data_IF_808329399107
#
_entry.id   IF_808329399107
#
_cell.length_a   1.000
_cell.length_b   1.000
_cell.length_c   1.000
_cell.angle_alpha   90.00
_cell.angle_beta   90.00
_cell.angle_gamma   90.00
#
_symmetry.space_group_name_H-M   'P 1'
#
loop_
_entity.id
_entity.type
_entity.pdbx_description
1 polymer ?
#
# COMPACT_ATOMS: atom_id res chain seq x y z
N UNK A 1 -3.04 86.84 -19.89
CA UNK A 1 -4.69 86.27 -20.14
C UNK A 1 -4.22 85.61 -21.55
N UNK A 2 -4.48 83.79 -21.43
CA UNK A 2 -4.73 83.24 -20.79
C UNK A 2 -4.15 81.77 -20.71
N UNK A 3 -3.80 81.14 -19.78
CA UNK A 3 -3.87 79.50 -19.11
C UNK A 3 -3.37 78.82 -20.37
N UNK A 4 -2.31 78.18 -20.22
CA UNK A 4 -1.70 76.76 -20.64
C UNK A 4 -3.28 75.41 -20.75
N UNK A 5 -3.05 74.98 -22.04
CA UNK A 5 -3.62 73.69 -21.66
C UNK A 5 -2.50 72.61 -22.15
N UNK A 6 -2.16 71.83 -21.43
CA UNK A 6 -1.59 70.83 -21.19
C UNK A 6 -2.67 69.47 -21.19
N UNK A 7 -2.97 69.44 -22.43
CA UNK A 7 -3.82 67.75 -22.65
C UNK A 7 -3.08 66.80 -22.58
N UNK A 8 -2.97 66.60 -21.28
CA UNK A 8 -2.69 65.29 -20.73
C UNK A 8 -3.72 63.57 -21.58
N UNK A 9 -3.10 63.36 -23.05
CA UNK A 9 -3.08 62.24 -23.47
C UNK A 9 -3.45 60.98 -22.35
N UNK A 10 -4.42 61.15 -21.26
CA UNK A 10 -4.93 59.18 -21.02
C UNK A 10 -4.99 58.59 -22.42
N UNK A 11 -4.24 57.65 -21.77
CA UNK A 11 -3.69 56.70 -22.65
C UNK A 11 -4.69 55.45 -22.23
N UNK A 12 -5.29 55.54 -22.56
CA UNK A 12 -6.65 54.27 -22.92
C UNK A 12 -6.17 52.86 -23.38
N UNK A 13 -5.58 52.42 -22.13
CA UNK A 13 -4.98 51.04 -22.29
C UNK A 13 -6.50 50.35 -22.95
N UNK A 14 -6.13 49.77 -24.05
CA UNK A 14 -7.32 48.99 -24.80
C UNK A 14 -6.83 47.93 -25.18
N UNK A 15 -7.56 47.07 -24.59
CA UNK A 15 -7.73 45.36 -23.93
C UNK A 15 -7.08 44.87 -25.46
N UNK A 16 -6.09 44.19 -25.93
CA UNK A 16 -5.54 44.33 -26.97
C UNK A 16 -6.12 42.69 -27.40
N UNK A 17 -6.63 42.19 -29.01
CA UNK A 17 -7.07 40.90 -29.04
C UNK A 17 -5.93 39.84 -28.49
N UNK A 18 -4.64 40.41 -28.76
CA UNK A 18 -3.73 39.77 -28.21
C UNK A 18 -3.45 39.19 -26.91
N UNK A 19 -3.94 39.99 -25.97
CA UNK A 19 -3.98 39.83 -24.78
C UNK A 19 -4.42 38.81 -24.63
N UNK A 20 -5.80 38.71 -24.74
CA UNK A 20 -6.68 37.67 -24.85
C UNK A 20 -6.30 36.32 -25.15
N UNK A 21 -5.66 36.34 -26.28
CA UNK A 21 -5.04 34.93 -26.87
C UNK A 21 -3.40 34.62 -25.90
N UNK A 22 -2.91 35.58 -25.75
CA UNK A 22 -1.41 35.06 -24.55
C UNK A 22 -2.73 34.76 -22.73
N UNK A 23 -3.16 35.41 -22.48
CA UNK A 23 -3.89 35.28 -21.50
C UNK A 23 -4.69 33.89 -21.69
N UNK A 24 -5.34 33.22 -22.67
CA UNK A 24 -5.57 31.86 -22.80
C UNK A 24 -4.82 31.04 -22.98
N UNK A 25 -4.24 31.21 -23.63
CA UNK A 25 -2.71 30.46 -23.68
C UNK A 25 -1.86 29.63 -22.63
N UNK A 26 -1.76 30.79 -21.95
CA UNK A 26 -0.91 31.08 -20.68
C UNK A 26 -2.03 29.79 -19.24
N UNK A 27 -3.30 30.36 -19.46
CA UNK A 27 -4.45 29.76 -19.00
C UNK A 27 -4.56 28.10 -19.35
N UNK A 28 -4.05 27.93 -20.44
CA UNK A 28 -4.40 26.39 -21.22
C UNK A 28 -3.09 25.59 -20.36
N UNK A 29 -1.47 26.29 -20.24
CA UNK A 29 -0.64 25.68 -19.94
C UNK A 29 -0.63 25.27 -18.58
N UNK A 30 -0.84 26.36 -18.20
CA UNK A 30 -1.37 26.30 -16.25
C UNK A 30 -2.38 24.66 -15.62
N UNK A 31 -3.68 24.38 -16.60
CA UNK A 31 -4.43 23.51 -16.77
C UNK A 31 -4.09 22.79 -16.99
N UNK A 32 -3.38 22.35 -18.08
CA UNK A 32 -1.99 21.01 -17.80
C UNK A 32 -1.46 20.70 -17.03
N UNK A 33 -0.71 21.79 -16.73
CA UNK A 33 0.02 21.40 -14.83
C UNK A 33 -0.81 21.48 -14.31
N UNK A 34 -1.65 21.88 -13.84
CA UNK A 34 -2.47 21.26 -12.84
C UNK A 34 -3.34 20.19 -12.93
N UNK A 35 -3.86 19.95 -13.72
CA UNK A 35 -4.46 18.12 -14.40
C UNK A 35 -3.10 17.32 -14.02
N UNK A 36 -1.70 17.32 -14.33
CA UNK A 36 -0.87 16.23 -14.43
C UNK A 36 -0.88 16.32 -12.91
N UNK A 37 -0.63 17.53 -12.11
CA UNK A 37 0.13 17.19 -10.66
C UNK A 37 -1.54 16.47 -9.97
N UNK A 38 -2.64 17.40 -10.53
CA UNK A 38 -3.67 16.28 -9.53
C UNK A 38 -3.60 15.03 -9.72
N UNK A 39 -3.69 14.38 -11.65
CA UNK A 39 -3.90 13.00 -11.53
C UNK A 39 -2.59 12.22 -10.68
N UNK A 40 -1.71 12.67 -10.23
CA UNK A 40 -0.36 11.93 -9.86
C UNK A 40 -0.78 11.67 -8.34
N UNK A 41 -1.18 12.54 -7.95
CA UNK A 41 -2.42 12.35 -6.54
C UNK A 41 -3.10 11.96 -6.35
N UNK A 42 -3.95 11.37 -6.61
CA UNK A 42 -5.30 10.98 -6.81
C UNK A 42 -4.74 9.12 -7.12
N UNK A 43 -3.71 8.64 -8.04
CA UNK A 43 -3.02 7.74 -7.83
C UNK A 43 -2.60 7.35 -6.71
N UNK A 44 -1.42 8.04 -6.45
CA UNK A 44 -0.67 7.63 -5.20
C UNK A 44 -2.03 7.80 -3.92
N UNK A 45 -3.22 8.57 -3.76
CA UNK A 45 -4.07 7.66 -2.74
C UNK A 45 -4.80 6.31 -3.26
N UNK A 46 -5.00 6.63 -4.41
CA UNK A 46 -5.56 5.17 -4.58
C UNK A 46 -4.71 3.73 -4.41
N UNK A 47 -3.02 3.62 -4.60
CA UNK A 47 -2.27 3.14 -4.31
C UNK A 47 -1.93 2.72 -2.65
N UNK A 48 -2.02 4.15 -1.97
CA UNK A 48 -1.72 3.83 -0.31
C UNK A 48 -3.18 2.97 -0.31
N UNK A 49 -4.35 2.76 -0.24
CA UNK A 49 -5.60 2.18 0.51
C UNK A 49 -5.22 0.80 -0.19
N UNK A 50 -4.94 0.64 -1.40
CA UNK A 50 -4.55 -0.75 -2.11
C UNK A 50 -3.73 -1.72 -0.77
N UNK A 51 -2.37 -0.59 -0.65
CA UNK A 51 -1.46 -1.07 0.06
C UNK A 51 -2.01 -1.60 1.77
N UNK A 52 -2.79 -0.42 2.06
CA UNK A 52 -3.57 -0.62 3.45
C UNK A 52 -4.41 -1.78 3.74
N UNK A 53 -5.12 -2.20 2.83
CA UNK A 53 -6.15 -2.92 2.04
C UNK A 53 -5.01 -4.54 2.82
N UNK A 54 -3.98 -4.56 1.71
CA UNK A 54 -3.56 -5.48 1.66
C UNK A 54 -2.86 -5.88 3.04
N UNK A 55 -2.51 -4.98 3.64
CA UNK A 55 -2.04 -5.00 4.99
C UNK A 55 -2.56 -5.78 6.59
N UNK A 56 -4.11 -5.08 6.39
CA UNK A 56 -5.33 -5.68 7.00
C UNK A 56 -5.43 -7.19 6.65
N UNK A 57 -5.75 -7.53 5.58
CA UNK A 57 -5.97 -8.39 4.68
C UNK A 57 -4.43 -9.65 5.81
N UNK A 58 -3.64 -9.36 5.19
CA UNK A 58 -2.07 -10.05 5.43
C UNK A 58 -2.30 -10.49 7.47
N UNK A 59 -2.32 -8.93 8.24
CA UNK A 59 -2.73 -9.32 9.61
C UNK A 59 -4.11 -10.50 9.66
N UNK A 60 -5.41 -10.18 9.15
CA UNK A 60 -6.45 -10.93 9.54
C UNK A 60 -6.38 -12.53 9.21
N UNK A 61 -5.01 -12.75 8.03
CA UNK A 61 -4.98 -13.76 7.99
C UNK A 61 -3.36 -14.37 8.93
N UNK A 62 -2.85 -14.43 9.38
CA UNK A 62 -2.19 -13.85 9.82
C UNK A 62 -2.69 -14.81 11.96
N UNK A 63 -3.74 -13.43 12.21
CA UNK A 63 -4.16 -13.38 13.18
C UNK A 63 -5.24 -15.17 13.33
N UNK A 64 -6.28 -15.04 12.12
CA UNK A 64 -6.67 -16.45 12.02
C UNK A 64 -6.17 -17.70 12.05
N UNK A 65 -4.34 -17.47 11.74
CA UNK A 65 -3.46 -18.68 11.80
C UNK A 65 -3.27 -19.65 13.32
N UNK A 66 -3.56 -20.53 13.61
CA UNK A 66 -3.36 -21.14 14.87
C UNK A 66 -4.36 -20.79 15.86
N UNK A 67 -5.56 -20.17 15.37
CA UNK A 67 -6.70 -20.06 16.44
C UNK A 67 -7.61 -21.35 15.99
N UNK A 68 -7.71 -21.85 14.95
CA UNK A 68 -8.64 -22.86 14.80
C UNK A 68 -7.89 -24.77 14.99
N UNK A 69 -6.45 -24.34 15.05
CA UNK A 69 -6.07 -25.57 15.43
C UNK A 69 -4.10 -25.56 15.59
N UNK A 70 -3.76 -26.66 16.30
CA UNK A 70 -2.40 -26.78 16.48
C UNK A 70 -1.23 -25.83 15.40
N UNK A 71 -0.55 -24.92 15.94
CA UNK A 71 0.22 -24.28 14.51
C UNK A 71 1.23 -25.55 14.15
N UNK A 72 1.37 -25.73 12.83
CA UNK A 72 1.98 -26.67 12.40
C UNK A 72 2.79 -26.54 10.72
N UNK A 73 3.60 -27.14 10.25
CA UNK A 73 4.35 -26.90 9.05
C UNK A 73 3.21 -26.81 8.07
N UNK A 74 3.02 -26.00 6.85
CA UNK A 74 2.92 -26.51 5.68
C UNK A 74 2.39 -24.50 5.03
N UNK A 75 1.61 -25.00 3.99
CA UNK A 75 1.54 -23.60 2.78
C UNK A 75 0.17 -23.69 2.56
N UNK A 76 -1.17 -23.10 2.49
CA UNK A 76 -2.34 -22.41 2.19
C UNK A 76 -2.32 -21.21 1.55
N UNK A 77 -3.30 -21.06 0.60
CA UNK A 77 -3.44 -19.87 -0.41
C UNK A 77 -4.82 -20.00 -0.85
N UNK A 78 -5.34 -18.69 -1.41
CA UNK A 78 -6.40 -18.75 -1.96
C UNK A 78 -6.53 -17.06 -2.31
N UNK A 79 -7.74 -16.68 -2.54
CA UNK A 79 -8.55 -15.72 -2.89
C UNK A 79 -9.36 -15.13 -2.06
N UNK A 80 -9.03 -13.49 -1.30
CA UNK A 80 -9.69 -12.90 -0.60
C UNK A 80 -11.01 -11.87 -1.30
N UNK A 81 -10.81 -12.38 -2.78
CA UNK A 81 -11.86 -11.61 -3.34
C UNK A 81 -10.76 -10.08 -3.77
N UNK A 82 -11.62 -8.60 -4.64
CA UNK A 82 -11.24 -7.76 -5.15
C UNK A 82 -9.88 -7.48 -5.26
N UNK A 83 -9.40 -8.76 -6.62
CA UNK A 83 -8.21 -9.06 -6.87
C UNK A 83 -6.65 -9.32 -6.30
N UNK A 84 -7.39 -9.69 -4.73
CA UNK A 84 -6.15 -9.94 -4.13
C UNK A 84 -5.97 -11.37 -3.75
N UNK A 85 -5.03 -11.96 -4.07
CA UNK A 85 -4.36 -13.67 -3.64
C UNK A 85 -3.19 -13.63 -2.39
N UNK A 86 -3.82 -14.36 -1.65
CA UNK A 86 -2.64 -15.07 -0.55
C UNK A 86 -2.49 -16.30 -0.51
N UNK A 87 -1.06 -16.24 0.33
CA UNK A 87 0.02 -16.93 0.59
C UNK A 87 0.19 -17.55 1.28
N UNK A 88 0.02 -17.98 2.54
CA UNK A 88 0.42 -18.19 4.14
C UNK A 88 1.49 -19.85 4.09
N UNK A 89 2.95 -19.28 4.64
CA UNK A 89 3.66 -20.81 4.63
C UNK A 89 3.79 -20.49 6.25
N UNK A 90 4.07 -21.77 6.66
CA UNK A 90 4.53 -22.21 8.32
C UNK A 90 5.44 -22.88 8.13
N UNK A 91 6.95 -22.84 8.63
CA UNK A 91 7.88 -23.56 8.98
C UNK A 91 8.60 -23.83 10.26
N UNK A 92 9.11 -25.06 10.80
CA UNK A 92 9.52 -24.56 11.88
C UNK A 92 10.69 -24.49 11.70
N UNK A 93 11.85 -23.69 12.82
CA UNK A 93 12.71 -23.04 12.80
C UNK A 93 13.98 -22.99 13.73
N UNK A 94 13.24 -23.85 15.00
CA UNK A 94 13.87 -24.47 16.13
C UNK A 94 12.29 -25.12 17.12
N UNK A 95 13.55 -26.87 17.54
CA UNK A 95 12.68 -26.93 18.25
C UNK A 95 13.25 -27.13 19.58
N UNK A 96 12.56 -27.36 20.82
CA UNK A 96 13.44 -27.59 21.85
C UNK A 96 12.29 -28.87 22.83
N UNK A 97 13.15 -29.51 22.96
CA UNK A 97 12.67 -30.95 24.05
C UNK A 97 12.73 -30.69 25.59
N UNK A 98 11.63 -30.96 25.83
CA UNK A 98 12.23 -30.49 27.27
C UNK A 98 12.09 -32.33 28.24
N UNK A 99 13.29 -32.81 27.88
CA UNK A 99 12.91 -33.94 29.04
C UNK A 99 13.19 -34.13 30.27
N UNK A 100 12.41 -34.12 31.19
CA UNK A 100 12.44 -34.33 32.82
C UNK A 100 12.27 -35.75 32.59
N UNK A 101 13.19 -36.00 33.92
CA UNK A 101 13.29 -37.79 34.29
C UNK A 101 11.65 -38.70 34.50
N UNK A 102 11.10 -37.91 34.49
CA UNK A 102 9.51 -38.56 35.02
C UNK A 102 8.63 -38.11 34.58
N UNK A 103 9.05 -37.18 33.15
CA UNK A 103 7.30 -36.81 32.46
C UNK A 103 7.35 -37.17 30.74
N UNK A 104 6.58 -37.16 30.30
CA UNK A 104 6.16 -37.29 28.87
C UNK A 104 6.94 -36.10 28.28
N UNK A 105 7.93 -36.33 26.92
CA UNK A 105 8.84 -35.45 26.82
C UNK A 105 7.79 -34.92 25.79
N UNK A 106 7.95 -33.90 26.07
CA UNK A 106 7.47 -32.40 25.33
C UNK A 106 8.20 -31.52 24.72
N UNK A 107 7.95 -31.21 23.58
CA UNK A 107 8.60 -30.75 22.40
C UNK A 107 8.05 -29.04 22.42
N UNK A 108 8.42 -28.63 22.22
CA UNK A 108 8.24 -26.95 21.67
C UNK A 108 8.75 -26.36 20.34
N UNK A 109 8.13 -26.14 19.72
CA UNK A 109 8.70 -25.82 18.24
C UNK A 109 8.45 -24.41 17.82
N UNK A 110 9.73 -23.37 17.68
CA UNK A 110 9.21 -22.18 16.91
C UNK A 110 9.05 -22.63 15.34
N UNK A 111 8.28 -22.02 15.14
CA UNK A 111 7.40 -21.78 13.47
C UNK A 111 7.70 -19.98 13.13
N UNK A 112 8.56 -20.22 11.87
CA UNK A 112 8.50 -18.67 11.39
C UNK A 112 7.29 -19.16 9.93
N UNK A 113 6.33 -17.80 10.20
CA UNK A 113 5.24 -17.78 9.83
C UNK A 113 5.36 -16.43 8.87
N UNK A 114 5.48 -16.62 7.53
CA UNK A 114 4.72 -15.78 6.91
C UNK A 114 3.80 -15.40 6.01
N UNK A 115 3.14 -14.26 5.41
CA UNK A 115 2.18 -13.86 4.32
C UNK A 115 1.90 -13.25 3.31
N UNK A 116 2.22 -13.86 2.37
CA UNK A 116 2.23 -12.81 0.95
C UNK A 116 0.86 -12.54 0.76
N UNK A 117 0.82 -11.31 0.53
CA UNK A 117 -0.77 -11.15 -0.07
C UNK A 117 -0.32 -10.22 -1.66
N UNK A 118 -0.58 -10.77 -2.58
CA UNK A 118 -0.52 -10.13 -4.59
C UNK A 118 -1.87 -9.98 -4.49
N UNK A 119 -1.54 -8.52 -5.52
CA UNK A 119 -2.78 -7.89 -6.77
C UNK A 119 -2.03 -7.10 -7.62
N UNK A 120 -2.82 -6.96 -8.91
CA UNK A 120 -2.46 -6.24 -9.56
C UNK A 120 -2.91 -4.57 -9.63
N UNK A 121 -1.51 -3.86 -10.08
CA UNK A 121 -2.23 -2.57 -9.67
C UNK A 121 -1.49 -1.54 -11.48
N UNK A 122 -2.04 -1.00 -11.85
CA UNK A 122 -1.88 -0.28 -13.08
C UNK A 122 -0.56 -1.38 -14.18
N UNK A 123 -1.41 -2.61 -14.06
CA UNK A 123 -0.97 -3.45 -15.14
C UNK A 123 0.13 -4.86 -14.80
N UNK A 124 1.05 -4.09 -13.00
CA UNK A 124 2.17 -4.59 -12.66
C UNK A 124 1.34 -5.67 -11.83
N UNK A 125 1.93 -6.79 -11.42
CA UNK A 125 1.98 -7.38 -10.18
C UNK A 125 2.43 -7.11 -9.20
N UNK A 126 1.92 -6.91 -7.48
CA UNK A 126 2.52 -5.98 -6.30
C UNK A 126 2.20 -7.19 -5.46
N UNK A 127 3.24 -7.31 -4.32
CA UNK A 127 2.84 -8.26 -3.16
C UNK A 127 3.76 -7.18 -2.37
N UNK A 128 2.89 -7.50 -0.83
CA UNK A 128 3.45 -7.15 0.23
C UNK A 128 3.58 -8.58 1.33
N UNK A 129 4.71 -8.61 1.81
CA UNK A 129 4.68 -10.21 2.64
C UNK A 129 4.72 -9.30 4.73
N UNK A 130 4.68 -9.91 5.39
CA UNK A 130 4.10 -10.02 6.43
C UNK A 130 4.82 -11.09 7.41
N UNK A 131 6.03 -10.91 8.20
CA UNK A 131 6.84 -12.21 8.84
C UNK A 131 5.59 -11.98 10.29
N UNK A 132 5.89 -13.36 10.65
CA UNK A 132 5.94 -13.74 12.08
C UNK A 132 6.65 -15.03 12.62
N UNK A 133 6.65 -14.89 14.12
CA UNK A 133 7.07 -16.49 14.95
C UNK A 133 6.41 -16.70 16.08
N UNK A 134 5.98 -17.71 15.89
CA UNK A 134 5.06 -18.56 16.63
C UNK A 134 5.43 -19.90 17.77
N UNK A 135 5.53 -19.84 18.60
CA UNK A 135 4.92 -21.04 19.36
C UNK A 135 4.28 -22.05 19.10
N UNK A 136 4.54 -23.59 18.94
CA UNK A 136 3.72 -24.28 18.88
C UNK A 136 4.13 -25.85 19.59
N UNK A 137 3.38 -26.47 19.87
CA UNK A 137 3.46 -27.88 20.14
C UNK A 137 4.50 -28.09 19.07
N UNK A 138 5.81 -28.52 19.23
CA UNK A 138 6.33 -29.58 18.42
C UNK A 138 5.84 -31.33 18.40
N UNK A 139 5.51 -31.93 17.02
CA UNK A 139 5.50 -33.02 17.00
C UNK A 139 6.42 -33.72 18.15
N UNK A 140 5.95 -34.56 19.11
CA UNK A 140 6.69 -35.81 19.90
C UNK A 140 6.80 -36.49 18.85
N UNK A 141 8.84 -37.02 18.29
CA UNK A 141 9.10 -37.67 17.69
C UNK A 141 8.66 -39.28 18.32
N UNK A 142 7.87 -40.37 17.88
CA UNK A 142 7.59 -41.32 18.17
C UNK A 142 8.78 -42.38 17.79
#
# INVERSE_FOLDING_TARGET
METTYAGGKGRTAGFTLLEVVVATAITGLALVGLFQAGTSGVFAVDGAARVDEAIERAQSHLAAFGRSGAVGPGEIEGDDGGGYHWRLRSRPIATQQAAAPDQTASAMSLFAVDVEISWRAWGRNRSIVLDTRRLGSGASAE
#
